data_IF_657735418496
#
_entry.id   IF_657735418496
#
_cell.length_a   1.000
_cell.length_b   1.000
_cell.length_c   1.000
_cell.angle_alpha   90.00
_cell.angle_beta   90.00
_cell.angle_gamma   90.00
#
_symmetry.space_group_name_H-M   'P 1'
#
loop_
_entity.id
_entity.type
_entity.pdbx_description
1 polymer ?
#
# COMPACT_ATOMS: atom_id res chain seq x y z
N UNK A 1 -2.38 -1.61 7.62
CA UNK A 1 -3.20 -0.77 6.52
C UNK A 1 -4.54 -0.96 5.69
N UNK A 2 -5.45 0.05 6.10
CA UNK A 2 -6.60 -0.37 4.87
C UNK A 2 -6.99 0.05 3.78
N UNK A 3 -7.62 -0.95 3.60
CA UNK A 3 -7.59 -0.54 1.63
C UNK A 3 -7.84 0.48 0.69
N UNK A 4 -8.86 1.03 1.35
CA UNK A 4 -9.09 2.39 1.24
C UNK A 4 -7.60 3.61 0.71
N UNK A 5 -6.91 3.37 1.25
CA UNK A 5 -5.44 4.01 1.16
C UNK A 5 -4.92 3.48 -0.57
N UNK A 6 -5.25 2.34 -1.26
CA UNK A 6 -4.84 1.76 -2.31
C UNK A 6 -5.66 2.59 -2.96
N UNK A 7 -7.17 2.66 -2.55
CA UNK A 7 -8.34 2.76 -4.01
C UNK A 7 -8.23 4.32 -3.77
N UNK A 8 -7.96 5.11 -2.81
CA UNK A 8 -7.68 6.69 -3.29
C UNK A 8 -6.86 7.11 -3.70
N UNK A 9 -5.19 6.55 -3.48
CA UNK A 9 -4.44 6.41 -4.47
C UNK A 9 -4.66 5.96 -6.15
N UNK A 10 -5.10 4.85 -6.08
CA UNK A 10 -5.51 4.11 -7.18
C UNK A 10 -6.24 5.15 -8.16
N UNK A 11 -6.91 5.95 -7.63
CA UNK A 11 -7.99 7.07 -8.37
C UNK A 11 -7.22 7.83 -8.65
N UNK A 12 -5.81 8.55 -8.34
CA UNK A 12 -5.48 9.24 -8.52
C UNK A 12 -5.67 10.42 -7.31
N UNK A 13 -6.65 10.41 -6.65
CA UNK A 13 -6.99 11.37 -5.59
C UNK A 13 -5.67 11.50 -4.05
N UNK A 14 -5.61 13.04 -4.00
CA UNK A 14 -5.21 13.37 -2.97
C UNK A 14 -5.67 12.72 -1.82
N UNK A 15 -4.65 12.47 -0.66
CA UNK A 15 -5.54 11.15 0.78
C UNK A 15 -4.58 12.51 1.82
N UNK A 16 -5.30 12.77 2.73
CA UNK A 16 -4.79 13.30 4.12
C UNK A 16 -5.44 12.22 4.92
N UNK A 17 -5.25 11.46 5.99
CA UNK A 17 -4.94 10.45 6.81
C UNK A 17 -4.45 10.71 7.92
N UNK A 18 -5.12 9.89 9.03
CA UNK A 18 -4.62 9.87 10.39
C UNK A 18 -3.51 9.04 10.62
N UNK A 19 -2.59 9.15 11.31
CA UNK A 19 -1.12 8.36 11.10
C UNK A 19 -1.60 7.02 11.78
N UNK A 20 -1.19 6.23 11.53
CA UNK A 20 -0.74 4.78 11.45
C UNK A 20 0.67 4.23 10.45
N UNK A 21 1.08 2.86 12.29
CA UNK A 21 2.07 2.62 11.89
C UNK A 21 2.54 1.69 10.45
N UNK A 22 1.56 1.08 9.93
CA UNK A 22 1.61 0.57 9.03
C UNK A 22 1.82 1.94 7.63
N UNK A 23 1.97 2.78 7.25
CA UNK A 23 1.49 3.52 6.58
C UNK A 23 2.48 4.08 5.57
N UNK A 24 3.66 3.92 6.42
CA UNK A 24 5.27 3.86 6.34
C UNK A 24 5.82 3.13 5.29
N UNK A 25 5.38 1.80 5.11
CA UNK A 25 5.76 0.74 4.62
C UNK A 25 5.55 0.57 3.01
N UNK A 26 3.82 1.41 3.04
CA UNK A 26 3.39 1.38 1.75
C UNK A 26 3.68 2.78 0.69
N UNK A 27 3.47 3.59 1.58
CA UNK A 27 3.46 5.19 1.19
C UNK A 27 5.07 6.28 1.78
N UNK A 28 5.67 6.87 0.97
CA UNK A 28 6.08 7.76 1.48
C UNK A 28 5.07 8.73 2.06
N UNK A 29 5.14 9.17 3.28
CA UNK A 29 4.61 10.24 3.94
C UNK A 29 5.14 11.60 3.75
N UNK A 30 4.29 12.70 3.11
CA UNK A 30 4.99 14.14 2.53
C UNK A 30 4.98 13.40 1.34
N UNK A 31 5.61 13.18 0.52
CA UNK A 31 5.26 12.92 -1.02
C UNK A 31 4.63 12.23 -1.49
N UNK A 32 3.83 10.86 -0.97
CA UNK A 32 3.12 9.99 -1.61
C UNK A 32 1.57 9.66 -0.85
N UNK A 33 1.33 10.23 -0.02
CA UNK A 33 0.27 10.71 1.37
C UNK A 33 0.15 11.72 2.27
N UNK A 34 -0.22 12.46 2.94
CA UNK A 34 -0.46 13.17 3.57
C UNK A 34 -1.11 12.64 4.71
N UNK A 35 -1.07 13.02 6.38
CA UNK A 35 -0.81 12.66 6.94
C UNK A 35 -1.52 13.95 8.47
N UNK A 36 -2.54 13.42 9.26
CA UNK A 36 -2.79 14.30 10.57
C UNK A 36 -2.13 13.18 11.84
N UNK A 37 -1.79 13.93 12.68
CA UNK A 37 -1.91 13.67 14.62
C UNK A 37 -2.94 13.97 14.93
N UNK A 38 -3.64 14.90 15.07
CA UNK A 38 -4.48 15.21 15.96
C UNK A 38 -5.83 16.45 15.39
N UNK A 39 -6.65 17.08 15.59
CA UNK A 39 -7.94 17.66 15.22
C UNK A 39 -7.40 18.88 14.63
N UNK A 40 -6.34 19.07 15.26
CA UNK A 40 -5.88 20.68 15.35
C UNK A 40 -4.97 20.74 14.10
N UNK A 41 -4.43 19.67 13.91
CA UNK A 41 -3.42 19.39 12.48
C UNK A 41 -3.86 18.74 11.52
N UNK A 42 -4.73 18.41 11.66
CA UNK A 42 -6.31 17.65 10.52
C UNK A 42 -7.01 19.42 10.18
N UNK A 43 -6.80 20.74 10.77
CA UNK A 43 -7.95 21.78 10.61
C UNK A 43 -6.46 22.50 9.57
N UNK A 44 -5.54 22.46 10.77
CA UNK A 44 -4.28 22.82 9.56
C UNK A 44 -3.91 22.35 8.55
N UNK A 45 -3.72 21.31 8.02
CA UNK A 45 -3.40 20.97 7.01
C UNK A 45 -4.60 20.68 6.02
N UNK A 46 -5.71 21.16 6.28
CA UNK A 46 -6.98 20.74 5.57
C UNK A 46 -6.93 22.49 4.84
N UNK A 47 -6.90 23.31 5.54
CA UNK A 47 -6.71 24.85 5.18
C UNK A 47 -5.25 25.18 4.17
N UNK A 48 -4.07 24.30 4.51
CA UNK A 48 -2.71 24.15 3.79
C UNK A 48 -3.02 23.43 2.56
N UNK A 49 -3.32 22.64 2.70
CA UNK A 49 -3.88 21.98 1.37
C UNK A 49 -4.50 22.28 0.66
N UNK A 50 -5.86 23.43 0.87
CA UNK A 50 -6.54 23.81 -0.32
C UNK A 50 -6.58 25.20 -0.70
N UNK A 51 -5.05 25.77 -0.50
CA UNK A 51 -4.40 26.65 -0.91
C UNK A 51 -2.75 26.46 -1.59
N UNK A 52 -2.79 25.10 -1.42
CA UNK A 52 -1.92 24.91 -2.25
C UNK A 52 -1.83 23.42 -2.85
N UNK A 53 -2.42 24.05 -4.55
CA UNK A 53 -2.94 22.99 -5.22
C UNK A 53 -1.74 21.88 -5.47
N UNK A 54 -1.04 22.77 -5.97
CA UNK A 54 0.14 22.38 -6.93
C UNK A 54 1.13 21.17 -6.25
N UNK A 55 1.23 21.50 -4.64
CA UNK A 55 1.66 20.82 -3.87
C UNK A 55 0.48 19.35 -3.98
N UNK A 56 -0.51 19.51 -3.30
CA UNK A 56 -1.93 18.86 -3.30
C UNK A 56 -1.24 17.68 -4.53
N UNK A 57 -1.62 18.06 -5.59
CA UNK A 57 -1.90 17.70 -6.78
C UNK A 57 -0.63 16.62 -7.41
N UNK A 58 0.88 17.00 -6.72
CA UNK A 58 1.70 16.42 -7.12
C UNK A 58 2.07 14.89 -6.01
N UNK A 59 1.27 15.55 -4.93
CA UNK A 59 1.17 14.38 -3.93
C UNK A 59 0.16 12.97 -4.24
N UNK A 60 -0.83 13.17 -5.03
CA UNK A 60 -1.72 12.72 -5.32
C UNK A 60 -1.35 12.08 -6.53
N UNK A 61 -0.54 12.72 -7.54
CA UNK A 61 0.30 11.61 -8.44
C UNK A 61 1.06 10.91 -8.11
N UNK A 62 1.86 10.83 -7.34
CA UNK A 62 3.38 10.52 -6.73
C UNK A 62 2.51 8.89 -6.04
N UNK A 63 1.57 9.41 -5.53
CA UNK A 63 0.16 8.32 -4.68
C UNK A 63 0.00 7.47 -5.58
N UNK A 64 -0.50 7.99 -6.76
CA UNK A 64 -1.27 7.26 -8.04
C UNK A 64 -0.33 6.44 -8.79
N UNK A 65 1.01 6.95 -9.02
CA UNK A 65 1.75 6.45 -9.59
C UNK A 65 2.40 4.73 -8.50
N UNK A 66 2.61 5.28 -6.84
CA UNK A 66 3.25 4.12 -6.22
C UNK A 66 2.05 3.01 -6.38
N UNK A 67 0.48 3.54 -6.52
CA UNK A 67 -0.27 2.18 -6.18
C UNK A 67 -0.44 1.54 -7.64
N UNK A 68 -0.29 2.26 -8.98
CA UNK A 68 -0.29 1.11 -9.88
C UNK A 68 1.20 0.58 -10.43
N UNK A 69 2.09 0.70 -9.71
CA UNK A 69 3.58 -0.04 -9.75
C UNK A 69 3.28 -1.42 -8.43
N UNK A 70 2.81 -0.96 -7.55
CA UNK A 70 3.00 -1.94 -6.73
C UNK A 70 1.61 -2.29 -5.87
N UNK A 71 0.55 -1.71 -6.17
CA UNK A 71 -0.35 -2.10 -5.14
C UNK A 71 -1.72 -2.40 -6.21
N UNK A 72 -1.52 -2.82 -7.29
CA UNK A 72 -2.76 -3.35 -8.13
C UNK A 72 -3.26 -4.99 -7.91
N UNK A 73 -4.33 -5.18 -7.61
CA UNK A 73 -4.96 -6.74 -7.41
C UNK A 73 -4.22 -7.26 -8.40
N UNK A 74 -3.64 -7.24 -9.55
CA UNK A 74 -3.66 -8.49 -10.64
C UNK A 74 -2.18 -8.87 -9.81
N UNK A 75 -1.28 -7.75 -9.51
CA UNK A 75 0.11 -8.34 -9.08
C UNK A 75 0.10 -8.25 -7.86
N UNK A 76 -0.47 -8.23 -6.95
CA UNK A 76 -0.86 -8.97 -5.65
C UNK A 76 -1.36 -10.31 -5.19
N UNK A 77 -2.24 -10.48 -6.53
CA UNK A 77 -2.53 -11.96 -6.34
C UNK A 77 -1.62 -12.69 -7.07
N UNK A 78 -0.61 -12.15 -7.98
CA UNK A 78 0.33 -12.85 -8.82
C UNK A 78 2.08 -12.82 -7.47
N UNK A 79 1.50 -12.03 -6.33
CA UNK A 79 2.77 -12.44 -4.97
C UNK A 79 2.27 -13.68 -4.17
N UNK A 80 0.64 -13.44 -4.44
CA UNK A 80 0.38 -14.65 -3.34
C UNK A 80 -0.01 -16.08 -4.14
N UNK A 81 -0.24 -15.91 -5.29
CA UNK A 81 0.44 -17.40 -5.98
C UNK A 81 1.79 -18.00 -6.22
N UNK A 82 2.59 -17.12 -6.38
CA UNK A 82 4.08 -17.45 -6.67
C UNK A 82 4.48 -17.90 -5.05
N UNK A 83 3.80 -17.30 -3.70
CA UNK A 83 4.14 -17.96 -2.15
C UNK A 83 3.35 -19.60 -2.60
N UNK A 84 2.22 -19.73 -2.82
CA UNK A 84 2.03 -20.90 -2.85
C UNK A 84 1.75 -22.07 -3.73
N UNK A 85 2.59 -21.52 -4.89
CA UNK A 85 3.31 -22.53 -5.70
C UNK A 85 4.76 -22.88 -4.94
N UNK A 86 5.37 -22.01 -4.51
CA UNK A 86 6.76 -22.19 -4.07
C UNK A 86 6.98 -23.02 -2.75
N UNK A 87 5.76 -23.17 -1.90
CA UNK A 87 5.27 -23.61 -0.67
C UNK A 87 4.96 -25.31 -1.57
N UNK A 88 4.17 -25.34 -2.79
CA UNK A 88 4.08 -26.72 -2.96
C UNK A 88 4.89 -27.60 -3.62
N UNK A 89 6.15 -27.10 -4.35
CA UNK A 89 7.66 -27.41 -4.73
C UNK A 89 8.07 -28.34 -3.37
N UNK A 90 7.99 -27.31 -2.08
CA UNK A 90 9.01 -27.77 -1.02
C UNK A 90 8.11 -28.94 -0.38
N UNK A 91 7.04 -29.30 -0.40
CA UNK A 91 5.84 -30.00 -0.15
C UNK A 91 5.94 -31.73 -1.13
N UNK A 92 5.90 -31.01 -2.53
CA UNK A 92 6.38 -32.42 -3.07
C UNK A 92 7.55 -33.21 -3.20
N UNK A 93 8.74 -32.95 -2.29
CA UNK A 93 9.98 -32.90 -2.12
C UNK A 93 9.95 -33.84 -1.11
N UNK A 94 9.33 -33.15 -0.12
CA UNK A 94 9.13 -33.60 1.35
C UNK A 94 8.31 -35.34 0.91
N UNK A 95 7.28 -35.07 0.08
CA UNK A 95 6.72 -36.65 0.12
C UNK A 95 7.29 -37.43 -0.47
N UNK A 96 8.29 -36.95 -1.36
CA UNK A 96 9.25 -38.26 -2.00
C UNK A 96 10.59 -38.69 -1.08
N UNK A 97 11.02 -37.84 -0.06
CA UNK A 97 11.91 -38.33 0.78
C UNK A 97 11.85 -38.88 2.04
N UNK A 98 10.15 -39.18 2.31
CA UNK A 98 9.95 -39.84 3.37
C UNK A 98 9.71 -41.51 3.50
N UNK A 99 10.39 -42.52 4.40
CA UNK A 99 10.49 -43.97 4.13
C UNK A 99 9.11 -44.05 4.47
N UNK A 100 8.30 -44.69 3.53
CA UNK A 100 6.91 -45.61 3.57
C UNK A 100 7.23 -46.73 4.53
N UNK A 101 6.42 -46.50 6.22
CA UNK A 101 7.02 -47.38 7.21
C UNK A 101 5.63 -48.66 6.90
N UNK A 102 6.04 -49.36 6.48
CA UNK A 102 5.65 -50.56 5.92
C UNK A 102 4.80 -51.64 7.05
#
# INVERSE_FOLDING_TARGET
IKGRHFEIAGCGGFQLTYYGEDLERHFRIGDEVAIYLDLDDLLEKVRYYLEHEEERERIAAAGHERALREHTATRRLGDLLEVVTAGGEAAEEYSQASPRLG
#
